data_IF_210971338695
#
_entry.id   IF_210971338695
#
_cell.length_a   1.000
_cell.length_b   1.000
_cell.length_c   1.000
_cell.angle_alpha   90.00
_cell.angle_beta   90.00
_cell.angle_gamma   90.00
#
_symmetry.space_group_name_H-M   'P 1'
#
loop_
_entity.id
_entity.type
_entity.pdbx_description
1 polymer ?
#
# COMPACT_ATOMS: atom_id res chain seq x y z
N UNK A 1 -3.92 17.31 -5.48
CA UNK A 1 -2.61 16.60 -5.93
C UNK A 1 -2.23 14.74 -5.53
N UNK A 2 -2.05 14.28 -6.22
CA UNK A 2 -1.96 12.45 -6.15
C UNK A 2 -0.30 12.24 -6.35
N UNK A 3 0.54 11.71 -5.20
CA UNK A 3 2.03 11.76 -5.51
C UNK A 3 2.14 9.76 -4.77
N UNK A 4 2.70 9.49 -6.27
CA UNK A 4 2.76 7.68 -5.66
C UNK A 4 4.46 7.57 -5.43
N UNK A 5 4.97 7.26 -4.37
CA UNK A 5 6.03 6.70 -3.91
C UNK A 5 6.85 5.70 -3.98
N UNK A 6 7.47 4.85 -4.66
CA UNK A 6 7.85 3.51 -4.74
C UNK A 6 8.90 3.01 -4.74
N UNK A 7 9.49 1.99 -4.25
CA UNK A 7 10.69 1.40 -4.26
C UNK A 7 11.21 0.07 -3.58
N UNK A 8 12.34 -0.35 -3.42
CA UNK A 8 12.29 -1.62 -2.89
C UNK A 8 12.32 -1.34 -1.24
N UNK A 9 11.85 -2.40 -0.69
CA UNK A 9 11.89 -3.03 0.83
C UNK A 9 13.02 -2.40 1.72
N UNK A 10 12.68 -1.54 2.65
CA UNK A 10 14.06 -0.96 2.93
C UNK A 10 14.38 0.36 2.91
N UNK A 11 14.04 0.64 1.19
CA UNK A 11 14.18 2.32 0.90
C UNK A 11 14.14 3.39 1.40
N UNK A 12 13.41 3.70 2.37
CA UNK A 12 12.61 4.72 3.32
C UNK A 12 11.58 5.33 2.78
N UNK A 13 10.79 4.50 1.64
CA UNK A 13 9.88 4.94 0.62
C UNK A 13 8.38 5.68 1.81
N UNK A 14 8.37 4.64 2.69
CA UNK A 14 7.28 5.23 3.95
C UNK A 14 7.57 6.36 4.78
N UNK A 15 9.26 6.38 4.59
CA UNK A 15 9.60 7.79 5.53
C UNK A 15 9.75 9.10 5.27
N UNK A 16 9.99 8.99 3.99
CA UNK A 16 9.85 10.10 2.78
C UNK A 16 8.46 10.18 2.60
N UNK A 17 7.52 9.16 2.27
CA UNK A 17 6.33 9.86 2.44
C UNK A 17 5.91 10.39 3.19
N UNK A 18 5.75 10.13 4.92
CA UNK A 18 5.17 10.58 5.98
C UNK A 18 5.88 12.34 5.96
N UNK A 19 6.94 12.18 5.60
CA UNK A 19 7.90 13.10 5.41
C UNK A 19 6.92 14.57 4.74
N UNK A 20 6.95 14.30 3.47
CA UNK A 20 6.52 14.63 2.59
C UNK A 20 5.41 15.43 2.68
N UNK A 21 4.38 14.55 2.93
CA UNK A 21 2.80 14.53 3.60
C UNK A 21 2.37 15.68 4.95
N UNK A 22 3.49 15.66 6.13
CA UNK A 22 3.55 16.78 7.16
C UNK A 22 3.86 17.73 6.43
N UNK A 23 4.80 18.02 5.50
CA UNK A 23 5.45 19.22 4.43
C UNK A 23 4.97 20.04 4.36
N UNK A 24 3.87 19.57 2.87
CA UNK A 24 2.92 19.90 2.06
C UNK A 24 1.15 19.99 2.73
N UNK A 25 1.27 19.38 3.83
CA UNK A 25 -0.57 19.24 4.42
C UNK A 25 -1.56 18.35 3.57
N UNK A 26 -0.88 17.27 3.01
CA UNK A 26 -1.16 16.26 2.29
C UNK A 26 -1.56 14.81 3.21
N UNK A 27 -2.69 14.33 3.08
CA UNK A 27 -3.44 12.47 3.37
C UNK A 27 -2.11 11.74 3.04
N UNK A 28 -0.99 11.05 3.47
CA UNK A 28 -0.43 10.05 3.76
C UNK A 28 -1.60 8.40 3.54
N UNK A 29 -1.28 7.88 2.30
CA UNK A 29 -1.85 6.54 2.47
C UNK A 29 -0.88 5.89 1.96
N UNK A 30 -0.86 4.76 2.69
CA UNK A 30 0.07 3.83 2.80
C UNK A 30 -0.60 2.07 1.90
N UNK A 31 -0.04 2.07 0.26
CA UNK A 31 -0.24 0.69 -0.70
C UNK A 31 -0.21 -0.33 0.60
N UNK A 32 1.02 -0.65 1.09
CA UNK A 32 1.20 -1.95 1.67
C UNK A 32 0.58 -2.03 2.92
N UNK A 33 0.30 -1.29 3.84
CA UNK A 33 -0.77 -1.17 5.20
C UNK A 33 -2.50 -1.60 3.99
N UNK A 34 -2.58 -0.91 3.53
CA UNK A 34 -4.22 -1.13 2.63
C UNK A 34 -3.85 -2.56 3.03
N UNK A 35 -3.24 -2.95 1.85
CA UNK A 35 -2.96 -3.99 1.12
C UNK A 35 -2.97 -5.37 2.40
N UNK A 36 -1.94 -4.93 3.39
CA UNK A 36 -1.91 -6.02 4.46
C UNK A 36 -3.55 -6.08 5.17
N UNK A 37 -4.20 -5.08 5.27
CA UNK A 37 -5.58 -4.65 6.32
C UNK A 37 -6.45 -5.44 5.43
N UNK A 38 -6.51 -5.61 4.01
CA UNK A 38 -7.35 -6.46 3.27
C UNK A 38 -6.86 -8.28 3.29
N UNK A 39 -5.72 -8.62 3.25
CA UNK A 39 -4.99 -9.92 3.47
C UNK A 39 -5.89 -10.39 4.66
N UNK A 40 -5.91 -9.35 6.09
CA UNK A 40 -6.10 -10.13 7.47
C UNK A 40 -7.95 -10.06 7.36
N UNK A 41 -8.67 -9.03 6.48
CA UNK A 41 -9.77 -9.02 6.54
C UNK A 41 -10.58 -10.10 5.54
N UNK A 42 -9.31 -10.87 4.48
CA UNK A 42 -9.87 -12.26 3.98
C UNK A 42 -9.43 -13.58 4.73
N UNK A 43 -8.30 -13.66 5.89
CA UNK A 43 -7.57 -13.91 6.59
C UNK A 43 -6.74 -15.08 5.82
N UNK A 44 -5.89 -14.34 4.95
CA UNK A 44 -5.27 -14.44 4.46
C UNK A 44 -3.34 -13.65 5.03
N UNK A 45 -2.98 -14.38 4.30
CA UNK A 45 -1.54 -13.92 4.44
C UNK A 45 -1.29 -13.04 3.15
N UNK A 46 -0.28 -11.64 3.47
CA UNK A 46 0.37 -10.72 2.24
C UNK A 46 0.30 -11.65 1.11
N UNK A 47 1.35 -12.31 1.34
CA UNK A 47 1.67 -13.45 0.14
C UNK A 47 0.48 -14.05 -0.75
N UNK A 48 -0.30 -14.82 -0.13
CA UNK A 48 -1.84 -15.37 -0.04
C UNK A 48 -2.71 -14.88 -1.19
N UNK A 49 -2.79 -13.80 -0.28
CA UNK A 49 -3.78 -12.13 -0.50
C UNK A 49 -2.90 -11.52 -1.96
N UNK A 50 -2.00 -11.41 -2.16
CA UNK A 50 -1.06 -11.14 -2.98
C UNK A 50 -1.33 -11.80 -4.45
N UNK A 51 -1.12 -13.37 -4.46
CA UNK A 51 -1.73 -13.92 -5.56
C UNK A 51 -2.91 -13.99 -5.78
N UNK A 52 -3.61 -14.20 -4.96
CA UNK A 52 -5.37 -13.39 -5.14
C UNK A 52 -5.55 -12.66 -5.96
N UNK A 53 -5.04 -11.24 -5.64
CA UNK A 53 -5.27 -9.69 -6.44
C UNK A 53 -4.76 -10.24 -7.69
N UNK A 54 -3.74 -10.84 -8.11
CA UNK A 54 -2.89 -11.12 -9.43
C UNK A 54 -4.38 -11.46 -10.18
N UNK A 55 -4.61 -12.66 -9.59
CA UNK A 55 -5.92 -13.44 -10.44
C UNK A 55 -7.54 -12.90 -10.18
N UNK A 56 -7.28 -12.01 -9.58
CA UNK A 56 -8.78 -11.33 -9.31
C UNK A 56 -8.88 -9.83 -9.48
N UNK A 57 -9.45 -9.65 -11.12
CA UNK A 57 -8.77 -8.12 -11.44
C UNK A 57 -9.91 -6.68 -10.66
N UNK A 58 -10.86 -7.65 -9.60
CA UNK A 58 -12.15 -7.08 -8.67
C UNK A 58 -11.59 -6.61 -7.49
N UNK A 59 -10.06 -7.32 -6.78
CA UNK A 59 -9.62 -6.88 -5.26
C UNK A 59 -8.45 -5.60 -6.20
N UNK A 60 -7.90 -5.52 -7.17
CA UNK A 60 -6.89 -4.82 -7.58
C UNK A 60 -7.09 -3.55 -8.16
N UNK A 61 -8.83 -3.68 -8.30
CA UNK A 61 -9.73 -2.15 -8.36
C UNK A 61 -10.32 -1.37 -7.76
N UNK A 62 -9.96 -2.20 -6.17
CA UNK A 62 -10.76 -1.53 -5.23
C UNK A 62 -10.18 -0.90 -3.88
#
# INVERSE_FOLDING_TARGET
MKITISGLPGSGTSTIAGMLADHMGLNLVSAGETFRRLAAEYNMSLEEFGVLAERDPEIDMR
#
